data_IF_812229319643
#
_entry.id   IF_812229319643
#
_cell.length_a   1.000
_cell.length_b   1.000
_cell.length_c   1.000
_cell.angle_alpha   90.00
_cell.angle_beta   90.00
_cell.angle_gamma   90.00
#
_symmetry.space_group_name_H-M   'P 1'
#
loop_
_entity.id
_entity.type
_entity.pdbx_description
1 polymer ?
#
# COMPACT_ATOMS: atom_id res chain seq x y z
N UNK A 1 -6.91 17.86 -6.80
CA UNK A 1 -6.18 16.87 -7.62
C UNK A 1 -5.87 15.91 -6.33
N UNK A 2 -5.71 14.71 -6.47
CA UNK A 2 -5.50 13.42 -6.20
C UNK A 2 -4.04 13.24 -6.09
N UNK A 3 -3.05 12.74 -4.66
CA UNK A 3 -1.99 13.03 -4.99
C UNK A 3 -0.84 11.48 -5.51
N UNK A 4 -2.12 11.00 -4.99
CA UNK A 4 -1.47 9.35 -5.90
C UNK A 4 -2.18 8.57 -7.21
N UNK A 5 -3.15 9.21 -7.09
CA UNK A 5 -4.16 9.10 -9.00
C UNK A 5 -3.37 8.85 -10.35
N UNK A 6 -2.79 9.90 -10.55
CA UNK A 6 -1.43 9.66 -11.50
C UNK A 6 -0.14 9.37 -11.28
N UNK A 7 -0.14 8.71 -9.99
CA UNK A 7 0.82 8.22 -9.58
C UNK A 7 1.00 6.74 -9.03
N UNK A 8 -0.01 5.86 -9.36
CA UNK A 8 -1.02 4.14 -9.11
C UNK A 8 0.14 3.36 -10.28
N UNK A 9 0.37 3.64 -11.01
CA UNK A 9 1.57 2.55 -11.80
C UNK A 9 2.90 2.93 -11.03
N UNK A 10 3.82 4.12 -10.88
CA UNK A 10 5.05 4.53 -10.00
C UNK A 10 5.06 3.95 -8.85
N UNK A 11 3.52 3.64 -7.69
CA UNK A 11 3.51 2.87 -6.68
C UNK A 11 3.73 1.44 -7.04
N UNK A 12 3.17 0.87 -7.56
CA UNK A 12 3.35 -0.78 -7.92
C UNK A 12 4.75 -0.63 -8.60
N UNK A 13 5.21 0.10 -9.22
CA UNK A 13 6.84 -0.27 -9.61
C UNK A 13 7.58 -0.24 -8.32
N UNK A 14 7.65 1.12 -7.44
CA UNK A 14 8.45 1.28 -6.54
C UNK A 14 7.83 0.46 -5.79
N UNK A 15 6.52 -0.41 -5.18
CA UNK A 15 6.83 -1.35 -3.88
C UNK A 15 7.22 -2.65 -4.54
N UNK A 16 6.94 -2.98 -5.89
CA UNK A 16 7.46 -4.26 -6.67
C UNK A 16 9.32 -4.41 -6.44
N UNK A 17 9.78 -3.34 -6.50
CA UNK A 17 10.84 -3.40 -6.68
C UNK A 17 11.39 -3.96 -5.84
N UNK A 18 10.87 -3.05 -3.99
CA UNK A 18 11.53 -3.28 -2.89
C UNK A 18 10.63 -4.50 -2.42
N UNK A 19 9.95 -4.85 -2.19
CA UNK A 19 8.98 -6.61 -2.16
C UNK A 19 9.96 -7.50 -2.52
N UNK A 20 10.09 -8.47 -1.25
CA UNK A 20 10.76 -9.95 -1.52
C UNK A 20 10.09 -10.53 -3.08
N UNK A 21 11.14 -10.90 -3.76
CA UNK A 21 11.07 -11.64 -5.00
C UNK A 21 9.38 -12.52 -5.03
N UNK A 22 9.41 -13.25 -3.88
CA UNK A 22 7.91 -13.91 -3.76
C UNK A 22 6.57 -13.39 -3.76
N UNK A 23 6.96 -12.46 -3.84
CA UNK A 23 5.21 -11.18 -3.39
C UNK A 23 5.43 -10.35 -4.29
N UNK A 24 4.33 -10.05 -4.76
CA UNK A 24 3.59 -8.97 -5.97
C UNK A 24 2.44 -7.64 -5.59
N UNK A 25 2.68 -6.68 -5.37
CA UNK A 25 1.48 -6.08 -5.21
C UNK A 25 1.22 -5.45 -6.79
N UNK A 26 -0.60 -6.39 -6.65
CA UNK A 26 -0.90 -6.40 -7.52
C UNK A 26 -1.53 -5.62 -7.96
N UNK A 27 -2.30 -4.68 -7.05
CA UNK A 27 -3.59 -3.50 -7.28
C UNK A 27 -3.04 -2.24 -6.25
N UNK A 28 -3.19 -1.42 -6.86
CA UNK A 28 -3.10 0.51 -6.15
C UNK A 28 -4.42 0.81 -6.22
N UNK A 29 -5.17 0.96 -5.65
CA UNK A 29 -6.75 1.83 -5.97
C UNK A 29 -6.46 3.33 -4.61
N UNK A 30 -7.12 4.53 -5.05
CA UNK A 30 -7.04 5.81 -4.97
C UNK A 30 -8.49 6.10 -4.99
N UNK A 31 -8.90 6.29 -2.88
CA UNK A 31 -10.18 6.89 -3.31
C UNK A 31 -9.95 8.21 -1.76
N UNK A 32 -10.65 9.09 -2.43
CA UNK A 32 -10.83 10.14 -1.93
C UNK A 32 -12.21 10.20 -1.06
N UNK A 33 -11.73 10.62 0.32
CA UNK A 33 -12.92 10.66 1.09
C UNK A 33 -12.97 12.06 2.48
N UNK A 34 -13.42 12.17 3.33
CA UNK A 34 -13.46 12.97 4.14
C UNK A 34 -13.81 12.59 5.73
N UNK A 35 -12.67 13.11 6.15
CA UNK A 35 -12.43 12.70 7.78
C UNK A 35 -12.60 14.18 8.07
N UNK A 36 -13.28 14.00 9.49
CA UNK A 36 -13.80 15.53 10.19
C UNK A 36 -13.85 16.58 9.59
N UNK A 37 -14.15 16.73 8.27
CA UNK A 37 -14.46 17.94 7.01
C UNK A 37 -13.26 18.22 6.53
N UNK A 38 -12.18 17.56 6.71
CA UNK A 38 -10.85 17.12 5.87
C UNK A 38 -10.82 16.35 4.92
N UNK A 39 -10.19 17.01 3.96
CA UNK A 39 -10.10 15.85 2.80
C UNK A 39 -8.82 14.79 2.92
N UNK A 40 -9.40 13.68 2.68
CA UNK A 40 -8.54 12.61 3.09
C UNK A 40 -8.29 11.54 1.53
N UNK A 41 -7.34 11.46 1.68
CA UNK A 41 -7.02 10.77 0.19
C UNK A 41 -6.56 8.93 0.75
N UNK A 42 -7.31 7.78 0.58
CA UNK A 42 -6.84 6.46 1.09
C UNK A 42 -6.23 5.77 0.01
N UNK A 43 -5.15 5.41 -0.06
CA UNK A 43 -4.92 3.95 -0.72
C UNK A 43 -4.38 2.36 -0.37
N UNK A 44 -5.42 2.19 -1.24
CA UNK A 44 -5.40 0.91 -1.07
C UNK A 44 -4.47 0.15 -1.71
N UNK A 45 -3.46 -0.84 -1.07
CA UNK A 45 -2.34 -1.60 -1.56
C UNK A 45 -2.72 -2.87 -1.27
N UNK A 46 -2.79 -4.21 -2.43
CA UNK A 46 -3.01 -4.83 -2.61
C UNK A 46 -1.41 -5.81 -2.99
N UNK A 47 -1.17 -6.59 -2.21
CA UNK A 47 -0.06 -7.68 -1.91
C UNK A 47 -0.29 -9.17 -1.70
N UNK A 48 0.37 -9.62 -2.90
CA UNK A 48 -0.09 -11.15 -2.74
C UNK A 48 1.13 -12.32 -3.21
N UNK A 49 0.89 -13.15 -3.16
CA UNK A 49 1.91 -13.98 -3.47
C UNK A 49 1.77 -14.57 -5.03
N UNK A 50 3.27 -14.70 -5.44
CA UNK A 50 3.40 -15.57 -6.88
C UNK A 50 3.29 -16.80 -7.06
N UNK A 51 3.73 -17.75 -5.58
CA UNK A 51 3.09 -19.00 -5.37
C UNK A 51 2.17 -19.25 -4.32
N UNK A 52 1.86 -20.58 -4.20
CA UNK A 52 1.48 -20.90 -2.96
C UNK A 52 2.38 -20.68 -1.69
N UNK A 53 2.07 -19.46 -0.51
CA UNK A 53 2.71 -19.57 0.30
C UNK A 53 3.10 -20.34 1.40
N UNK A 54 3.97 -20.56 2.22
CA UNK A 54 4.59 -21.55 3.85
C UNK A 54 3.85 -20.65 4.31
N UNK A 55 2.98 -21.59 5.36
CA UNK A 55 2.06 -21.40 6.49
C UNK A 55 2.23 -20.48 7.51
N UNK A 56 3.35 -19.60 7.48
CA UNK A 56 4.19 -18.80 8.34
C UNK A 56 4.00 -17.46 7.37
N UNK A 57 3.14 -16.80 7.47
CA UNK A 57 3.70 -15.13 7.13
C UNK A 57 4.64 -14.50 8.27
N UNK A 58 5.70 -14.92 7.78
CA UNK A 58 6.81 -13.86 9.00
C UNK A 58 7.27 -12.81 8.24
N UNK A 59 6.65 -12.38 6.75
CA UNK A 59 7.46 -11.51 6.72
C UNK A 59 6.79 -10.08 6.43
N UNK A 60 5.62 -9.72 7.27
CA UNK A 60 4.20 -8.82 7.37
C UNK A 60 4.55 -7.44 7.48
N UNK A 61 5.55 -7.48 8.79
CA UNK A 61 6.21 -6.40 8.67
C UNK A 61 7.41 -5.62 7.84
N UNK A 62 8.14 -6.85 7.00
CA UNK A 62 8.75 -6.09 5.96
C UNK A 62 7.84 -5.63 4.94
N UNK A 63 7.22 -6.81 4.48
CA UNK A 63 5.92 -5.93 2.95
C UNK A 63 5.14 -4.28 3.76
N UNK A 64 4.46 -4.19 4.81
CA UNK A 64 4.56 -2.94 5.38
C UNK A 64 5.50 -2.50 5.02
N UNK A 65 7.04 -2.27 5.66
CA UNK A 65 7.94 -1.31 5.55
C UNK A 65 7.73 -1.35 4.30
N UNK A 66 8.49 -2.19 2.98
CA UNK A 66 8.46 -1.89 1.57
C UNK A 66 7.34 -0.96 0.93
N UNK A 67 6.40 -1.02 1.57
CA UNK A 67 5.42 -0.43 1.62
C UNK A 67 4.93 1.17 1.67
N UNK A 68 5.56 1.38 3.30
CA UNK A 68 5.94 2.43 3.62
C UNK A 68 7.02 3.13 2.85
N UNK A 69 8.00 2.81 2.53
CA UNK A 69 8.91 3.54 1.74
C UNK A 69 8.49 4.10 0.75
N UNK A 70 7.67 3.19 -0.55
CA UNK A 70 7.49 3.06 -1.51
C UNK A 70 6.14 4.57 -1.57
N UNK A 71 5.42 4.31 -0.42
CA UNK A 71 4.30 5.36 -0.58
C UNK A 71 5.48 6.87 -0.35
N UNK A 72 6.12 7.06 0.51
CA UNK A 72 7.07 7.86 0.98
C UNK A 72 7.67 8.66 -0.17
N UNK A 73 8.52 7.46 -1.08
CA UNK A 73 9.34 7.92 -2.12
C UNK A 73 8.59 8.59 -3.15
N UNK A 74 6.85 7.99 -3.21
CA UNK A 74 6.15 8.72 -4.13
C UNK A 74 5.29 9.96 -3.70
N UNK A 75 5.26 9.89 -2.67
CA UNK A 75 4.39 11.02 -2.08
C UNK A 75 4.91 12.00 -1.43
N UNK A 76 6.25 11.87 -1.58
CA UNK A 76 7.72 13.03 -1.31
C UNK A 76 7.49 13.39 0.37
N UNK A 77 8.17 14.26 0.75
CA UNK A 77 8.24 14.83 1.94
C UNK A 77 7.04 15.06 2.80
N UNK A 78 6.29 15.56 1.97
CA UNK A 78 4.64 16.16 2.44
C UNK A 78 3.92 15.20 2.65
N UNK A 79 4.44 14.13 2.41
CA UNK A 79 3.37 12.39 2.93
C UNK A 79 3.20 12.52 4.35
N UNK A 80 2.11 12.23 5.12
CA UNK A 80 1.93 12.19 6.36
C UNK A 80 1.24 11.24 6.32
N UNK A 81 0.51 10.21 7.00
CA UNK A 81 -0.09 9.32 7.17
C UNK A 81 -0.09 7.69 8.13
N UNK A 82 -1.41 7.21 8.00
CA UNK A 82 -1.30 5.91 8.82
C UNK A 82 -1.23 4.67 8.29
N UNK A 83 -0.50 3.79 8.11
CA UNK A 83 -0.39 2.48 6.78
C UNK A 83 -0.74 1.37 8.55
N UNK A 84 -2.31 0.81 7.73
CA UNK A 84 -2.90 -0.04 8.51
C UNK A 84 -3.16 -1.41 7.12
N UNK A 85 -2.60 -2.50 8.17
CA UNK A 85 -3.20 -3.34 7.46
C UNK A 85 -4.65 -3.72 7.62
N UNK A 86 -5.42 -4.14 6.72
CA UNK A 86 -6.55 -4.32 6.85
C UNK A 86 -6.91 -5.55 6.30
N UNK A 87 -7.42 -6.34 7.54
CA UNK A 87 -8.08 -7.94 7.12
C UNK A 87 -8.74 -8.21 5.92
N UNK A 88 -8.07 -8.98 5.35
CA UNK A 88 -9.39 -9.45 4.19
C UNK A 88 -9.49 -11.20 4.91
N UNK A 89 -10.60 -11.32 4.19
CA UNK A 89 -11.27 -13.21 4.00
C UNK A 89 -10.52 -14.03 3.48
N UNK A 90 -9.98 -13.31 1.93
CA UNK A 90 -8.30 -13.94 1.28
C UNK A 90 -7.61 -13.97 1.94
N UNK A 91 -7.14 -14.74 3.20
CA UNK A 91 -5.65 -15.17 3.73
C UNK A 91 -4.19 -14.83 2.48
N UNK A 92 -4.47 -14.69 1.30
CA UNK A 92 -3.45 -14.43 0.45
C UNK A 92 -3.25 -13.54 0.17
N UNK A 93 -4.12 -12.68 0.21
CA UNK A 93 -3.85 -11.46 -0.04
C UNK A 93 -3.42 -10.38 1.40
N UNK A 94 -2.31 -9.51 0.98
CA UNK A 94 -2.60 -8.14 2.30
C UNK A 94 -3.05 -7.29 1.88
N UNK A 95 -3.85 -6.43 2.47
CA UNK A 95 -4.42 -5.37 2.03
C UNK A 95 -3.56 -4.13 2.93
N UNK A 96 -2.90 -3.02 2.02
CA UNK A 96 -2.76 -1.87 3.14
C UNK A 96 -3.33 -0.86 2.50
N UNK A 97 -3.86 0.07 4.11
CA UNK A 97 -4.63 1.74 3.81
C UNK A 97 -3.23 2.53 3.79
N UNK A 98 -3.17 2.93 3.42
CA UNK A 98 -2.37 4.21 3.51
C UNK A 98 -4.09 5.62 3.61
N UNK A 99 -3.82 6.21 4.77
CA UNK A 99 -4.50 7.44 5.06
C UNK A 99 -3.88 9.20 5.03
N UNK A 100 -3.45 9.59 3.61
CA UNK A 100 -2.70 10.73 3.54
C UNK A 100 -3.74 12.06 3.87
N UNK A 101 -3.82 12.77 4.52
CA UNK A 101 -4.38 14.20 4.78
C UNK A 101 -3.63 14.97 4.01
N UNK A 102 -4.52 15.88 3.24
CA UNK A 102 -4.22 16.66 1.49
C UNK A 102 -3.93 17.62 2.19
#
# INVERSE_FOLDING_TARGET
MTLFDNHKADLIEAINQELPRNLICSRVDVQMTTDHGAPVELVYIDVKPLAKMPESFSQRERVRRCVADALLAVGGAEFHGILVEEKQDDQSVMRFVHRAVL
#
